data_IF_548992913482
#
_entry.id   IF_548992913482
#
_cell.length_a   1.000
_cell.length_b   1.000
_cell.length_c   1.000
_cell.angle_alpha   90.00
_cell.angle_beta   90.00
_cell.angle_gamma   90.00
#
_symmetry.space_group_name_H-M   'P 1'
#
loop_
_entity.id
_entity.type
_entity.pdbx_description
1 polymer ?
#
# COMPACT_ATOMS: atom_id res chain seq x y z
N UNK A 1 -11.46 -27.15 2.49
CA UNK A 1 -10.14 -26.58 1.96
C UNK A 1 -9.01 -26.12 2.07
N UNK A 2 -7.89 -26.49 1.67
CA UNK A 2 -6.50 -25.86 2.57
C UNK A 2 -5.98 -25.17 1.29
N UNK A 3 -5.74 -24.26 1.85
CA UNK A 3 -4.98 -22.71 1.13
C UNK A 3 -3.42 -22.71 1.64
N UNK A 4 -2.61 -22.79 0.77
CA UNK A 4 -1.32 -22.42 0.99
C UNK A 4 -1.12 -20.57 0.59
N UNK A 5 0.01 -20.35 1.66
CA UNK A 5 0.09 -18.73 1.30
C UNK A 5 0.60 -18.53 0.11
N UNK A 6 0.65 -17.05 -0.24
CA UNK A 6 0.76 -16.32 -1.61
C UNK A 6 2.46 -15.80 -0.81
N UNK A 7 3.40 -16.23 -2.25
CA UNK A 7 5.02 -15.63 -2.00
C UNK A 7 4.57 -14.02 -1.89
N UNK A 8 5.70 -13.69 -1.13
CA UNK A 8 5.59 -11.76 -1.03
C UNK A 8 6.58 -11.20 -2.23
N UNK A 9 5.93 -11.24 -3.55
CA UNK A 9 6.70 -10.89 -4.36
C UNK A 9 7.04 -9.38 -4.28
N UNK A 10 6.56 -8.59 -3.49
CA UNK A 10 6.31 -6.89 -4.04
C UNK A 10 8.04 -6.55 -3.60
N UNK A 11 8.51 -7.16 -2.51
CA UNK A 11 9.96 -7.29 -2.13
C UNK A 11 11.15 -7.32 -3.30
N UNK A 12 11.09 -8.49 -3.61
CA UNK A 12 11.97 -9.07 -4.79
C UNK A 12 11.68 -8.27 -6.10
N UNK A 13 10.38 -7.32 -6.43
CA UNK A 13 9.95 -6.62 -7.47
C UNK A 13 10.82 -5.44 -7.40
N UNK A 14 10.99 -4.79 -6.11
CA UNK A 14 11.28 -3.31 -5.59
C UNK A 14 13.16 -3.96 -5.69
N UNK A 15 13.96 -5.25 -5.18
CA UNK A 15 15.05 -5.15 -4.82
C UNK A 15 15.80 -5.57 -6.06
N UNK A 16 14.97 -6.62 -7.25
CA UNK A 16 15.83 -7.53 -7.98
C UNK A 16 15.19 -7.20 -9.47
N UNK A 17 13.99 -6.92 -9.42
CA UNK A 17 13.36 -6.62 -10.73
C UNK A 17 13.33 -5.31 -11.51
N UNK A 18 13.32 -4.66 -10.62
CA UNK A 18 12.91 -2.98 -11.01
C UNK A 18 13.92 -2.26 -9.78
N UNK A 19 14.69 -1.79 -9.39
CA UNK A 19 16.00 -1.73 -8.88
C UNK A 19 16.14 0.23 -9.14
N UNK A 20 15.73 0.91 -10.21
CA UNK A 20 15.39 2.06 -10.13
C UNK A 20 14.04 2.86 -10.70
N UNK A 21 13.36 1.60 -10.67
CA UNK A 21 11.51 2.32 -10.85
C UNK A 21 10.85 3.15 -9.70
N UNK A 22 10.30 3.75 -9.90
CA UNK A 22 9.23 4.39 -9.03
C UNK A 22 8.40 3.84 -8.67
N UNK A 23 8.55 2.66 -7.36
CA UNK A 23 7.29 1.63 -7.25
C UNK A 23 5.88 2.28 -5.96
N UNK A 24 4.91 2.00 -6.57
CA UNK A 24 3.53 2.49 -5.82
C UNK A 24 3.04 1.09 -5.86
N UNK A 25 2.46 0.89 -4.54
CA UNK A 25 1.36 -0.38 -4.11
C UNK A 25 0.28 0.60 -3.47
N UNK A 26 -1.05 -0.10 -3.46
CA UNK A 26 -1.99 -0.48 -3.16
C UNK A 26 -2.38 -0.97 -1.82
N UNK A 27 -2.93 -0.22 -0.70
CA UNK A 27 -3.72 -0.85 0.49
C UNK A 27 -4.61 -0.44 0.39
N UNK A 28 -6.00 -2.02 0.21
CA UNK A 28 -7.43 -1.76 0.86
C UNK A 28 -7.66 -2.82 1.91
N UNK A 29 -8.55 -2.40 2.77
CA UNK A 29 -9.15 -2.54 4.25
C UNK A 29 -10.69 -1.99 3.80
N UNK A 30 -11.10 -3.07 4.72
CA UNK A 30 -12.94 -2.49 4.95
C UNK A 30 -12.86 -1.95 6.50
N UNK A 31 -11.34 -2.04 7.42
CA UNK A 31 -11.52 -1.25 8.79
C UNK A 31 -10.48 0.07 8.81
N UNK A 32 -10.94 0.94 8.27
CA UNK A 32 -10.30 2.49 8.79
C UNK A 32 -9.09 2.73 9.75
N UNK A 33 -9.37 2.03 10.45
CA UNK A 33 -8.64 2.18 12.05
C UNK A 33 -7.58 1.21 11.79
N UNK A 34 -7.42 0.06 10.89
CA UNK A 34 -5.91 -0.44 11.12
C UNK A 34 -5.64 -0.27 9.35
N UNK A 35 -5.91 0.59 8.64
CA UNK A 35 -5.71 0.71 6.95
C UNK A 35 -3.97 1.53 7.00
N UNK A 36 -3.61 2.67 7.70
CA UNK A 36 -2.65 3.42 7.89
C UNK A 36 -2.11 2.61 8.40
N UNK A 37 -1.93 1.92 9.52
CA UNK A 37 -0.47 0.87 9.91
C UNK A 37 -0.38 0.08 8.72
N UNK A 38 -1.51 -0.87 8.51
CA UNK A 38 -1.28 -1.55 7.38
C UNK A 38 -0.46 -1.26 6.28
N UNK A 39 -1.15 0.29 6.18
CA UNK A 39 -0.35 0.67 4.98
C UNK A 39 1.77 1.31 5.10
N UNK A 40 2.19 1.67 6.01
CA UNK A 40 3.09 1.94 6.78
C UNK A 40 3.89 0.79 6.88
N UNK A 41 3.61 -0.36 7.71
CA UNK A 41 3.99 -1.27 7.40
C UNK A 41 4.40 -2.85 6.21
N UNK A 42 3.58 -2.09 5.19
CA UNK A 42 3.57 -2.59 3.72
C UNK A 42 4.60 -1.83 3.15
N UNK A 43 4.46 -0.30 3.36
CA UNK A 43 5.73 0.54 2.85
C UNK A 43 7.15 0.17 3.26
N UNK A 44 7.03 0.10 4.65
CA UNK A 44 8.74 0.03 5.47
C UNK A 44 9.06 -1.78 5.00
N UNK A 45 8.02 -2.58 4.80
CA UNK A 45 8.40 -3.84 5.02
C UNK A 45 8.85 -3.88 2.92
N UNK A 46 8.32 -3.51 2.22
CA UNK A 46 8.79 -3.62 1.07
C UNK A 46 9.32 -3.02 0.27
N UNK A 47 9.88 -1.66 1.26
CA UNK A 47 10.77 -0.42 0.56
C UNK A 47 10.16 -0.05 -0.41
N UNK A 48 9.04 0.05 -0.72
CA UNK A 48 7.82 0.95 -1.46
C UNK A 48 8.33 2.51 -0.97
N UNK A 49 8.03 3.27 -2.26
CA UNK A 49 8.52 4.48 -2.33
C UNK A 49 6.59 4.94 -1.60
N UNK A 50 5.80 4.74 -1.92
CA UNK A 50 4.30 5.02 -1.88
C UNK A 50 3.47 3.88 -1.52
N UNK A 51 2.48 3.98 -0.60
CA UNK A 51 1.27 3.37 -0.71
C UNK A 51 0.14 4.21 -0.63
N UNK A 52 -0.90 3.92 -1.70
CA UNK A 52 -2.19 4.39 -1.77
C UNK A 52 -3.05 3.42 -0.70
N UNK A 53 -3.51 4.09 0.10
CA UNK A 53 -4.43 3.78 1.47
C UNK A 53 -5.67 3.63 1.03
N UNK A 54 -6.91 2.46 0.80
CA UNK A 54 -8.21 2.94 0.54
C UNK A 54 -8.77 2.28 1.50
N UNK A 55 -9.91 2.76 2.26
CA UNK A 55 -11.24 2.00 2.23
C UNK A 55 -11.69 1.39 1.60
N UNK A 56 -12.91 0.26 1.93
CA UNK A 56 -13.77 -0.42 0.73
C UNK A 56 -14.81 0.69 0.38
N UNK A 57 -15.42 1.12 1.54
CA UNK A 57 -16.76 1.90 1.54
C UNK A 57 -16.46 3.06 0.70
N UNK A 58 -15.17 4.16 0.80
CA UNK A 58 -14.86 5.32 -0.25
C UNK A 58 -13.77 5.12 -0.72
N UNK A 59 -13.20 4.21 -1.41
CA UNK A 59 -12.25 4.00 -2.41
C UNK A 59 -12.19 4.70 -3.80
N UNK A 60 -13.62 5.25 -3.71
CA UNK A 60 -13.64 5.79 -5.20
C UNK A 60 -13.97 7.16 -4.98
N UNK A 61 -14.05 7.92 -4.04
CA UNK A 61 -14.15 9.24 -3.32
C UNK A 61 -12.57 9.45 -2.53
N UNK A 62 -12.42 9.01 -1.63
CA UNK A 62 -11.02 9.32 -1.03
C UNK A 62 -9.94 7.91 -1.26
N UNK A 63 -8.53 8.57 -0.76
CA UNK A 63 -7.51 7.75 -0.40
C UNK A 63 -6.84 8.63 0.25
N UNK A 64 -5.80 7.83 1.06
CA UNK A 64 -4.69 8.20 1.38
C UNK A 64 -3.27 8.01 0.99
N UNK A 65 -2.84 8.72 0.28
CA UNK A 65 -1.21 8.46 0.11
C UNK A 65 -0.41 8.43 1.38
N UNK A 66 0.50 7.32 1.39
CA UNK A 66 1.23 7.35 2.78
C UNK A 66 2.86 7.31 2.05
N UNK A 67 3.66 7.77 2.55
CA UNK A 67 5.37 8.14 2.00
C UNK A 67 5.97 7.76 3.55
N UNK A 68 7.32 7.83 3.35
CA UNK A 68 8.09 7.71 4.30
C UNK A 68 7.94 9.03 5.27
N UNK A 69 7.65 10.03 4.99
CA UNK A 69 7.69 11.60 5.25
C UNK A 69 6.33 12.11 5.71
N UNK A 70 5.46 11.22 4.65
CA UNK A 70 4.03 12.05 4.70
C UNK A 70 2.86 10.61 4.55
N UNK A 71 1.71 11.86 4.92
CA UNK A 71 0.41 11.31 4.71
C UNK A 71 -0.60 12.20 4.31
N UNK A 72 -0.95 12.26 2.75
CA UNK A 72 -1.69 13.02 1.95
C UNK A 72 -3.07 12.37 2.23
N UNK A 73 -4.35 13.06 2.39
CA UNK A 73 -5.82 12.88 1.58
C UNK A 73 -5.96 13.19 0.39
N UNK A 74 -6.34 12.63 -0.52
CA UNK A 74 -6.81 13.10 -1.63
C UNK A 74 -8.37 12.60 -2.19
N UNK A 75 -9.13 13.75 -2.42
CA UNK A 75 -10.57 13.58 -2.31
C UNK A 75 -10.79 13.73 -3.78
N UNK A 76 -11.97 13.37 -4.25
CA UNK A 76 -12.51 13.66 -5.88
C UNK A 76 -13.59 14.49 -5.99
N UNK A 77 -12.96 15.88 -6.64
CA UNK A 77 -13.95 16.69 -6.57
C UNK A 77 -15.48 16.65 -7.33
#
# INVERSE_FOLDING_TARGET
>A
MRLVQVPKMLLVLRRDWVPMAFCISFKLETDSKILLEKADMALRKYKMHMVVANELLSRKEEVVVVTSNEKISVRRN
#
